data_IF_949881254162
#
_entry.id   IF_949881254162
#
_cell.length_a   1.000
_cell.length_b   1.000
_cell.length_c   1.000
_cell.angle_alpha   90.00
_cell.angle_beta   90.00
_cell.angle_gamma   90.00
#
_symmetry.space_group_name_H-M   'P 1'
#
loop_
_entity.id
_entity.type
_entity.pdbx_description
1 polymer ?
#
# COMPACT_ATOMS: atom_id res chain seq x y z
N UNK A 1 23.88 -28.52 31.76
CA UNK A 1 22.48 -28.04 30.97
C UNK A 1 22.39 -26.55 30.80
N UNK A 2 22.08 -26.52 29.83
CA UNK A 2 21.73 -24.88 29.68
C UNK A 2 20.00 -24.54 30.60
N UNK A 3 20.42 -23.31 30.99
CA UNK A 3 19.16 -23.30 32.02
C UNK A 3 18.03 -22.28 31.25
N UNK A 4 17.03 -22.27 31.77
CA UNK A 4 15.55 -22.28 31.10
C UNK A 4 15.48 -20.33 30.46
N UNK A 5 16.31 -20.18 31.37
CA UNK A 5 16.52 -18.51 30.60
C UNK A 5 17.05 -18.82 29.49
N UNK A 6 18.28 -19.20 29.41
CA UNK A 6 19.40 -19.42 28.07
C UNK A 6 18.12 -19.79 27.35
N UNK A 7 17.70 -20.91 27.56
CA UNK A 7 16.88 -21.31 26.20
C UNK A 7 15.49 -20.63 25.61
N UNK A 8 15.04 -19.91 26.62
CA UNK A 8 14.20 -18.93 26.03
C UNK A 8 14.87 -17.81 25.50
N UNK A 9 15.73 -17.50 25.83
CA UNK A 9 16.96 -16.51 25.30
C UNK A 9 17.05 -16.66 23.51
N UNK A 10 17.49 -18.19 23.28
CA UNK A 10 17.97 -18.66 22.51
C UNK A 10 16.75 -18.84 21.42
N UNK A 11 15.71 -19.09 21.82
CA UNK A 11 14.24 -19.49 21.30
C UNK A 11 13.87 -18.51 20.46
N UNK A 12 13.70 -16.98 21.71
CA UNK A 12 13.20 -15.70 21.18
C UNK A 12 14.13 -15.14 20.08
N UNK A 13 15.26 -15.26 20.09
CA UNK A 13 16.81 -14.88 19.27
C UNK A 13 16.34 -15.53 17.88
N UNK A 14 15.59 -17.00 17.96
CA UNK A 14 15.46 -17.45 16.11
C UNK A 14 13.74 -17.45 15.83
N UNK A 15 12.72 -16.99 17.09
CA UNK A 15 11.92 -16.75 16.44
C UNK A 15 10.93 -15.87 16.66
N UNK A 16 11.82 -14.88 17.07
CA UNK A 16 11.19 -13.23 17.50
C UNK A 16 9.74 -13.59 18.53
N UNK A 17 9.59 -14.59 18.81
CA UNK A 17 8.30 -14.72 19.87
C UNK A 17 8.37 -14.12 21.55
N UNK A 18 7.17 -13.29 21.87
CA UNK A 18 6.93 -12.78 23.42
C UNK A 18 7.60 -14.53 24.31
N UNK A 19 8.00 -13.24 25.25
CA UNK A 19 8.69 -14.16 26.82
C UNK A 19 8.36 -15.08 26.66
N UNK A 20 7.02 -14.97 26.95
CA UNK A 20 5.93 -15.65 27.67
C UNK A 20 5.68 -17.19 26.49
N UNK A 21 5.79 -16.88 25.36
CA UNK A 21 5.37 -17.40 24.56
C UNK A 21 6.55 -19.27 24.06
N UNK A 22 7.54 -18.17 24.32
CA UNK A 22 9.26 -18.99 24.24
C UNK A 22 8.93 -20.05 25.71
N UNK A 23 8.28 -19.29 27.01
CA UNK A 23 8.43 -20.29 27.90
C UNK A 23 7.46 -21.21 27.70
N UNK A 24 6.36 -20.65 27.70
CA UNK A 24 5.36 -21.84 27.62
C UNK A 24 5.78 -22.86 26.37
N UNK A 25 6.46 -22.76 25.14
CA UNK A 25 6.48 -23.94 24.09
C UNK A 25 8.07 -24.66 24.70
N UNK A 26 8.75 -24.13 25.42
CA UNK A 26 10.08 -25.23 26.19
C UNK A 26 9.13 -25.80 26.88
N UNK A 27 8.49 -25.38 28.13
CA UNK A 27 7.46 -25.89 28.89
C UNK A 27 6.97 -27.21 28.44
N UNK A 28 6.23 -26.94 27.22
CA UNK A 28 5.14 -28.24 26.48
C UNK A 28 6.21 -29.11 25.70
N UNK A 29 7.14 -28.70 25.51
CA UNK A 29 7.90 -29.37 24.56
C UNK A 29 9.58 -30.21 25.24
N UNK A 30 9.64 -30.40 26.58
CA UNK A 30 10.65 -30.34 27.23
C UNK A 30 11.86 -30.02 27.11
N UNK A 31 11.85 -28.60 26.84
CA UNK A 31 12.77 -28.08 26.33
C UNK A 31 13.62 -28.10 25.38
N UNK A 32 12.93 -29.10 24.27
CA UNK A 32 13.53 -29.22 23.10
C UNK A 32 13.36 -27.84 21.90
N UNK A 33 14.42 -27.06 21.71
CA UNK A 33 14.52 -25.85 20.97
C UNK A 33 13.59 -26.26 19.64
N UNK A 34 13.76 -27.27 18.85
CA UNK A 34 12.88 -27.65 17.48
C UNK A 34 11.78 -27.95 17.37
N UNK A 35 11.13 -28.89 18.54
CA UNK A 35 10.02 -29.17 19.12
C UNK A 35 9.34 -27.69 19.54
N UNK A 36 9.79 -26.81 20.75
CA UNK A 36 9.36 -25.48 20.46
C UNK A 36 9.28 -24.67 19.75
N UNK A 37 9.58 -24.57 18.54
CA UNK A 37 9.80 -23.92 17.50
C UNK A 37 8.46 -24.29 16.43
N UNK A 38 8.37 -25.51 16.37
CA UNK A 38 6.54 -26.57 16.02
C UNK A 38 6.12 -26.06 16.62
N UNK A 39 5.99 -26.16 17.91
CA UNK A 39 4.53 -25.82 18.65
C UNK A 39 4.49 -24.57 18.56
N UNK A 40 5.17 -23.77 18.64
CA UNK A 40 4.54 -22.01 18.53
C UNK A 40 4.32 -21.80 16.73
N UNK A 41 4.43 -22.41 15.99
CA UNK A 41 3.96 -21.91 14.46
C UNK A 41 2.70 -22.91 15.01
N UNK A 42 2.11 -24.10 15.35
CA UNK A 42 0.69 -24.86 16.02
C UNK A 42 -0.23 -23.85 16.88
N UNK A 43 0.51 -23.11 17.79
CA UNK A 43 -0.17 -22.72 18.55
C UNK A 43 -0.31 -20.94 18.00
N UNK A 44 0.40 -20.47 16.89
CA UNK A 44 0.02 -19.43 16.48
C UNK A 44 -0.98 -19.17 15.33
N UNK A 45 -1.53 -20.25 14.91
CA UNK A 45 -2.80 -20.29 13.90
C UNK A 45 -4.27 -19.66 15.03
N UNK A 46 -4.02 -20.13 16.39
CA UNK A 46 -5.08 -19.70 17.33
C UNK A 46 -5.05 -18.33 17.67
N UNK A 47 -3.88 -18.15 17.80
CA UNK A 47 -3.17 -16.39 18.04
C UNK A 47 -3.73 -15.43 17.09
N UNK A 48 -3.42 -15.67 15.45
CA UNK A 48 -3.28 -14.80 14.48
C UNK A 48 -4.80 -15.11 13.84
N UNK A 49 -5.86 -16.41 14.32
CA UNK A 49 -7.54 -16.23 13.88
C UNK A 49 -8.03 -15.32 14.67
N UNK A 50 -7.43 -14.61 16.38
CA UNK A 50 -8.58 -13.76 16.93
C UNK A 50 -8.08 -12.32 16.64
N UNK A 51 -6.87 -11.88 15.43
CA UNK A 51 -6.56 -11.02 15.12
C UNK A 51 -7.02 -10.39 13.81
N UNK A 52 -7.56 -11.81 12.78
CA UNK A 52 -8.33 -11.23 11.85
C UNK A 52 -9.35 -10.46 11.44
N UNK A 53 -10.01 -9.80 12.37
CA UNK A 53 -11.07 -8.68 12.15
C UNK A 53 -10.60 -7.66 12.62
N UNK A 54 -9.35 -7.72 13.33
CA UNK A 54 -8.52 -5.82 13.35
C UNK A 54 -8.21 -5.23 11.70
N UNK A 55 -8.84 -4.20 12.24
CA UNK A 55 -8.19 -2.95 11.17
C UNK A 55 -6.95 -2.95 10.83
N UNK A 56 -6.11 -2.98 10.10
CA UNK A 56 -4.66 -2.62 9.51
C UNK A 56 -4.74 -2.07 8.39
N UNK A 57 -4.66 -0.82 9.33
CA UNK A 57 -4.76 0.89 7.98
C UNK A 57 -3.10 1.47 8.04
N UNK A 58 -2.18 0.62 9.06
CA UNK A 58 -0.47 1.05 8.39
C UNK A 58 0.19 -0.12 7.76
N UNK A 59 1.27 0.21 7.65
CA UNK A 59 2.04 -1.13 6.67
C UNK A 59 2.95 -0.43 5.90
N UNK A 60 3.58 -1.10 4.49
CA UNK A 60 4.30 -1.04 3.64
C UNK A 60 4.02 -0.88 2.27
N UNK A 61 4.17 -0.30 1.11
CA UNK A 61 3.82 -0.23 -0.45
C UNK A 61 5.48 -1.01 -0.66
N UNK A 62 5.24 -1.97 -1.30
CA UNK A 62 6.61 -2.51 -1.85
C UNK A 62 6.35 -2.73 -3.73
N UNK A 63 7.68 -2.05 -3.98
CA UNK A 63 7.52 -2.12 -5.12
C UNK A 63 8.83 -2.75 -6.45
N UNK A 64 8.60 -2.97 -7.77
CA UNK A 64 9.74 -4.34 -7.92
C UNK A 64 9.63 -3.50 -9.41
N UNK A 65 10.40 -3.37 -10.65
CA UNK A 65 10.78 -3.06 -11.29
C UNK A 65 11.27 -3.97 -12.24
N UNK A 66 11.44 -4.85 -12.88
CA UNK A 66 12.71 -5.77 -12.99
C UNK A 66 12.06 -6.14 -14.46
N UNK A 67 12.89 -6.90 -16.02
CA UNK A 67 12.41 -7.51 -16.74
C UNK A 67 11.19 -6.94 -17.72
N UNK A 68 11.53 -5.77 -17.51
CA UNK A 68 10.45 -4.81 -18.27
C UNK A 68 9.14 -4.89 -17.81
N UNK A 69 9.09 -5.46 -16.47
CA UNK A 69 7.36 -5.55 -15.30
C UNK A 69 7.65 -5.03 -14.22
N UNK A 70 6.31 -4.39 -13.74
CA UNK A 70 6.26 -3.75 -12.80
C UNK A 70 5.20 -4.38 -12.03
N UNK A 71 5.79 -4.17 -10.73
CA UNK A 71 4.93 -4.89 -9.38
C UNK A 71 4.38 -3.99 -8.41
N UNK A 72 3.30 -3.81 -7.81
CA UNK A 72 3.42 -2.58 -6.66
C UNK A 72 2.02 -3.76 -5.75
N UNK A 73 2.49 -3.91 -4.58
CA UNK A 73 1.59 -4.35 -3.56
C UNK A 73 1.79 -3.55 -2.38
N UNK A 74 0.55 -3.49 -1.35
CA UNK A 74 0.33 -2.65 -0.49
C UNK A 74 0.20 -4.34 0.89
N UNK A 75 1.00 -4.32 1.44
CA UNK A 75 0.88 -5.35 2.59
C UNK A 75 0.69 -4.40 4.18
N UNK A 76 -0.19 -4.78 4.57
CA UNK A 76 -0.82 -3.94 6.00
C UNK A 76 -0.30 -4.37 6.99
N UNK A 77 -0.28 -3.69 8.35
CA UNK A 77 -0.36 -3.68 9.62
C UNK A 77 -0.80 -3.14 10.40
N UNK A 78 -1.45 -3.18 11.44
CA UNK A 78 -2.30 -2.48 12.39
C UNK A 78 -1.47 -1.17 12.89
N UNK A 79 -0.16 -1.19 13.43
CA UNK A 79 0.41 -0.13 13.57
C UNK A 79 1.95 0.15 12.69
N UNK A 80 2.54 2.03 12.95
CA UNK A 80 3.36 1.49 11.83
C UNK A 80 4.66 0.89 12.65
N UNK A 81 4.88 0.54 13.95
CA UNK A 81 6.01 0.42 14.66
C UNK A 81 6.47 -1.43 13.78
N UNK A 82 5.19 -1.68 13.23
CA UNK A 82 5.51 -3.64 12.61
C UNK A 82 6.04 -3.12 11.13
N UNK A 83 5.81 -1.88 10.75
CA UNK A 83 6.96 -1.37 9.31
C UNK A 83 8.34 -1.12 9.41
N UNK A 84 8.78 -1.12 10.81
CA UNK A 84 10.34 -1.52 11.13
C UNK A 84 10.81 -2.68 11.71
N UNK A 85 9.97 -3.48 11.86
CA UNK A 85 10.38 -4.82 12.27
C UNK A 85 11.57 -5.76 10.67
N UNK A 86 11.99 -6.54 11.54
CA UNK A 86 12.98 -6.97 10.34
C UNK A 86 12.59 -8.36 9.59
N UNK A 87 11.62 -8.87 10.26
CA UNK A 87 10.81 -10.28 9.92
C UNK A 87 9.41 -9.80 8.52
N UNK A 88 9.12 -8.48 9.25
CA UNK A 88 7.58 -8.27 8.44
C UNK A 88 8.53 -7.12 7.29
N UNK A 89 9.59 -6.61 7.46
CA UNK A 89 10.43 -6.09 5.93
C UNK A 89 10.86 -6.73 5.12
N UNK A 90 11.57 -8.47 5.75
CA UNK A 90 12.14 -9.48 4.90
C UNK A 90 11.16 -9.73 4.26
N UNK A 91 9.76 -10.19 5.00
CA UNK A 91 8.54 -11.31 4.14
C UNK A 91 8.31 -10.22 2.87
N UNK A 92 7.95 -8.89 3.39
CA UNK A 92 7.20 -7.89 2.33
C UNK A 92 8.28 -7.93 1.32
N UNK A 93 9.85 -7.72 1.17
CA UNK A 93 10.67 -7.47 -0.16
C UNK A 93 10.52 -9.19 -0.19
N UNK A 94 10.60 -10.38 0.23
CA UNK A 94 10.12 -11.77 -0.92
C UNK A 94 9.09 -11.70 -1.78
N UNK A 95 7.90 -11.32 -0.91
CA UNK A 95 6.57 -11.27 -1.36
C UNK A 95 6.31 -10.33 -2.56
N UNK A 96 7.04 -8.91 -2.94
CA UNK A 96 6.96 -8.38 -3.94
C UNK A 96 7.85 -9.53 -5.10
N UNK A 97 8.93 -9.49 -4.81
CA UNK A 97 9.52 -10.87 -5.63
C UNK A 97 9.16 -11.69 -6.41
N UNK A 98 8.26 -12.54 -5.50
CA UNK A 98 7.84 -13.80 -5.45
C UNK A 98 6.95 -13.58 -6.59
N UNK A 99 6.04 -12.15 -6.30
CA UNK A 99 4.89 -11.58 -7.22
C UNK A 99 4.94 -10.94 -8.55
N UNK A 100 6.19 -10.68 -8.53
CA UNK A 100 6.74 -10.33 -9.85
C UNK A 100 7.01 -11.52 -10.89
N UNK A 101 8.07 -12.25 -10.22
CA UNK A 101 7.99 -14.05 -11.02
C UNK A 101 7.22 -14.39 -11.14
N UNK A 102 6.06 -14.64 -10.69
CA UNK A 102 4.93 -15.32 -10.88
C UNK A 102 3.66 -14.49 -11.51
N UNK A 103 3.80 -13.23 -11.53
CA UNK A 103 2.79 -12.31 -12.55
C UNK A 103 1.84 -12.11 -11.92
N UNK A 104 0.97 -12.79 -10.81
CA UNK A 104 -0.09 -12.62 -10.55
C UNK A 104 -0.48 -11.94 -9.16
N UNK A 105 -1.70 -11.37 -9.24
CA UNK A 105 -2.16 -10.16 -8.87
C UNK A 105 -3.73 -10.47 -8.08
N UNK A 106 -3.80 -11.93 -8.37
CA UNK A 106 -4.90 -12.01 -7.45
C UNK A 106 -4.23 -12.85 -5.61
N UNK A 107 -4.65 -11.94 -4.47
CA UNK A 107 -4.33 -12.35 -3.39
C UNK A 107 -4.47 -13.53 -2.67
N UNK A 108 -5.33 -14.06 -2.92
CA UNK A 108 -6.23 -15.69 -2.59
C UNK A 108 -5.05 -16.46 -3.51
N UNK A 109 -4.50 -16.67 -4.48
CA UNK A 109 -3.40 -17.24 -5.27
C UNK A 109 -1.98 -17.13 -4.88
N UNK A 110 -1.82 -15.54 -4.58
CA UNK A 110 -0.47 -15.26 -3.72
C UNK A 110 -0.35 -16.16 -2.70
N UNK A 111 -1.56 -16.08 -2.04
CA UNK A 111 -1.28 -16.57 -0.66
C UNK A 111 -0.92 -18.10 -0.50
N UNK A 112 -1.32 -18.74 -1.31
CA UNK A 112 -0.88 -20.41 -1.92
C UNK A 112 0.28 -20.80 -2.43
N UNK A 113 0.90 -19.44 -2.73
CA UNK A 113 2.02 -19.58 -3.54
C UNK A 113 3.53 -19.84 -2.09
N UNK A 114 4.35 -20.56 -2.60
CA UNK A 114 6.16 -21.24 -1.66
C UNK A 114 6.78 -19.98 -1.73
N UNK A 115 7.64 -19.72 -0.52
CA UNK A 115 8.61 -18.67 -0.27
C UNK A 115 9.55 -19.66 -0.29
N UNK A 116 10.86 -18.93 -0.02
CA UNK A 116 11.65 -20.13 -0.05
C UNK A 116 11.79 -20.75 1.17
N UNK A 117 11.55 -20.73 2.49
CA UNK A 117 11.25 -21.26 3.65
C UNK A 117 10.37 -22.56 2.79
N UNK A 118 10.16 -22.78 2.12
CA UNK A 118 9.04 -24.02 1.60
C UNK A 118 7.42 -23.39 2.08
N UNK A 119 7.55 -22.90 3.11
CA UNK A 119 6.02 -22.13 3.75
C UNK A 119 5.44 -21.79 2.98
N UNK A 120 3.96 -21.58 2.51
CA UNK A 120 3.35 -20.50 1.92
C UNK A 120 3.42 -19.37 2.73
N UNK A 121 2.66 -18.52 1.88
CA UNK A 121 2.70 -16.96 2.07
C UNK A 121 1.60 -16.27 3.16
N UNK A 122 1.08 -17.68 3.26
CA UNK A 122 -0.49 -17.39 4.06
C UNK A 122 0.03 -18.04 5.45
N UNK A 123 0.67 -19.14 5.11
CA UNK A 123 1.55 -20.06 6.58
C UNK A 123 2.21 -18.75 7.17
N UNK A 124 3.33 -18.12 6.39
CA UNK A 124 3.88 -16.98 7.01
C UNK A 124 3.59 -15.81 7.37
N UNK A 125 2.10 -15.26 7.60
CA UNK A 125 1.32 -13.96 7.36
C UNK A 125 0.67 -14.78 8.77
N UNK A 126 0.37 -16.03 8.78
CA UNK A 126 -0.32 -16.53 10.27
C UNK A 126 1.14 -16.62 10.90
N UNK A 127 1.88 -16.58 10.78
CA UNK A 127 3.36 -16.94 11.72
C UNK A 127 3.89 -15.60 12.27
N UNK A 128 3.66 -14.86 11.33
CA UNK A 128 4.22 -13.02 11.30
C UNK A 128 3.27 -12.63 12.60
N UNK A 129 1.79 -13.14 11.73
CA UNK A 129 0.83 -12.51 13.04
C UNK A 129 0.67 -12.73 14.63
N UNK A 130 1.12 -13.98 14.64
CA UNK A 130 1.15 -14.47 15.69
C UNK A 130 2.17 -14.34 16.49
N UNK A 131 3.30 -14.01 16.16
CA UNK A 131 4.93 -13.38 16.99
C UNK A 131 4.61 -12.06 17.22
N UNK A 132 4.19 -11.35 16.10
CA UNK A 132 3.99 -9.72 16.36
C UNK A 132 3.53 -9.22 17.15
N UNK A 133 2.23 -10.35 17.16
CA UNK A 133 0.61 -10.13 18.39
C UNK A 133 -0.12 -9.00 17.08
N UNK A 134 0.20 -8.51 15.81
CA UNK A 134 -0.81 -7.87 15.27
C UNK A 134 -1.12 -8.54 13.51
N UNK A 135 -2.27 -8.06 13.42
CA UNK A 135 -3.13 -8.45 11.87
C UNK A 135 -1.47 -8.16 10.67
N UNK A 136 -1.26 -9.21 9.98
CA UNK A 136 -0.30 -8.89 9.06
C UNK A 136 -1.24 -9.66 7.60
N UNK A 137 -1.74 -8.53 6.68
CA UNK A 137 -2.69 -9.00 5.37
C UNK A 137 -1.77 -8.42 4.60
N UNK A 138 -2.00 -9.22 3.04
CA UNK A 138 -1.65 -8.54 1.89
C UNK A 138 -2.83 -8.22 1.19
N UNK A 139 -2.87 -7.17 1.44
CA UNK A 139 -4.08 -6.03 0.92
C UNK A 139 -4.54 -6.30 -0.86
N UNK A 140 -3.35 -5.45 -1.51
CA UNK A 140 -3.83 -5.56 -2.93
C UNK A 140 -2.80 -5.38 -3.68
N UNK A 141 -2.82 -5.73 -4.89
CA UNK A 141 -1.59 -6.23 -5.51
C UNK A 141 -1.93 -5.25 -7.40
N UNK A 142 -0.92 -5.10 -8.04
CA UNK A 142 -0.71 -4.83 -9.34
C UNK A 142 0.32 -5.46 -10.17
N UNK A 143 -0.11 -5.18 -11.10
CA UNK A 143 1.31 -5.66 -11.99
C UNK A 143 0.98 -5.09 -13.77
N UNK A 144 2.23 -4.36 -14.12
CA UNK A 144 1.93 -4.50 -15.42
C UNK A 144 3.32 -4.67 -16.05
N UNK A 145 2.98 -4.65 -17.50
CA UNK A 145 4.10 -5.28 -18.36
C UNK A 145 4.39 -4.22 -19.58
N UNK A 146 5.55 -3.96 -19.57
CA UNK A 146 5.99 -3.23 -20.82
C UNK A 146 5.39 -3.55 -22.20
N UNK A 147 4.85 -3.42 -22.86
CA UNK A 147 4.46 -3.67 -24.25
C UNK A 147 5.66 -3.10 -25.39
N UNK A 148 5.58 -3.65 -26.58
CA UNK A 148 6.98 -2.60 -27.09
C UNK A 148 7.10 -1.45 -27.80
N UNK A 149 5.82 -0.91 -27.74
CA UNK A 149 5.83 0.67 -27.77
C UNK A 149 5.73 1.70 -26.20
N UNK A 150 6.37 1.07 -25.39
CA UNK A 150 5.98 1.48 -24.18
C UNK A 150 7.29 1.67 -23.48
N UNK A 151 6.86 2.50 -22.48
CA UNK A 151 7.99 2.21 -21.62
C UNK A 151 7.18 2.48 -19.58
N UNK A 152 8.04 2.22 -19.06
CA UNK A 152 7.96 1.96 -17.32
C UNK A 152 8.54 2.34 -16.75
N UNK A 153 7.97 3.22 -15.84
CA UNK A 153 8.62 3.94 -14.84
C UNK A 153 8.01 3.86 -13.70
N UNK A 154 8.45 3.79 -12.59
CA UNK A 154 7.90 3.90 -10.68
C UNK A 154 8.71 4.81 -9.93
N UNK A 155 8.07 5.05 -8.94
CA UNK A 155 8.49 5.67 -7.71
C UNK A 155 8.18 4.80 -6.27
N UNK A 156 8.95 4.90 -5.60
CA UNK A 156 8.54 4.48 -4.59
C UNK A 156 9.16 5.90 -3.13
N UNK A 157 7.93 6.14 -2.30
CA UNK A 157 8.50 7.51 -1.62
C UNK A 157 8.90 6.65 -0.89
N UNK A 158 10.07 7.71 -0.05
CA UNK A 158 11.21 6.85 1.18
C UNK A 158 10.84 6.58 2.32
N UNK A 159 9.86 6.97 2.63
CA UNK A 159 8.61 6.18 4.07
C UNK A 159 7.92 5.38 3.28
N UNK A 160 8.23 4.61 2.30
CA UNK A 160 7.18 3.71 1.58
C UNK A 160 6.10 3.24 2.13
N UNK A 161 5.28 4.36 1.98
CA UNK A 161 3.22 4.69 2.30
C UNK A 161 3.00 4.70 1.10
N UNK A 162 3.74 5.46 -0.44
CA UNK A 162 3.55 5.84 -1.15
C UNK A 162 4.00 4.69 -2.40
N UNK A 163 3.49 4.26 -3.20
CA UNK A 163 4.23 3.84 -3.94
C UNK A 163 3.69 4.26 -5.91
N UNK A 164 4.02 4.28 -7.06
CA UNK A 164 3.36 4.35 -8.26
C UNK A 164 4.48 3.80 -9.59
N UNK A 165 3.80 3.16 -9.96
CA UNK A 165 4.02 2.89 -11.32
C UNK A 165 3.12 3.51 -12.64
N UNK A 166 3.87 4.09 -13.44
CA UNK A 166 3.40 5.23 -15.13
C UNK A 166 4.01 4.25 -16.18
N UNK A 167 3.01 3.98 -17.01
CA UNK A 167 3.18 3.16 -18.36
C UNK A 167 2.50 4.82 -19.36
N UNK A 168 3.68 4.82 -20.29
CA UNK A 168 4.18 5.95 -20.97
C UNK A 168 4.27 5.34 -22.41
N UNK A 169 3.79 5.94 -23.56
CA UNK A 169 4.78 5.20 -24.83
C UNK A 169 5.98 5.63 -24.54
N UNK A 170 6.89 4.72 -25.57
CA UNK A 170 8.09 4.82 -25.66
C UNK A 170 8.53 5.77 -25.56
N UNK A 171 10.11 6.06 -24.71
CA UNK A 171 10.50 7.11 -24.49
C UNK A 171 11.99 6.94 -23.55
N UNK A 172 12.93 7.33 -23.80
CA UNK A 172 14.12 7.00 -23.23
C UNK A 172 14.80 8.19 -22.41
N UNK A 173 13.74 9.00 -22.10
CA UNK A 173 13.72 10.44 -21.33
C UNK A 173 13.41 9.61 -19.71
N UNK A 174 14.43 9.30 -18.97
CA UNK A 174 14.06 8.85 -17.91
C UNK A 174 14.16 9.89 -17.08
N UNK A 175 14.86 11.22 -16.51
CA UNK A 175 14.58 12.50 -15.98
C UNK A 175 12.98 12.36 -16.00
N UNK A 176 12.22 12.38 -17.04
CA UNK A 176 10.87 13.11 -17.03
C UNK A 176 10.43 11.80 -16.44
N UNK A 177 10.53 10.73 -17.06
CA UNK A 177 9.66 9.70 -16.04
C UNK A 177 9.99 9.66 -15.15
N UNK A 178 11.08 9.80 -14.33
CA UNK A 178 11.21 10.06 -13.04
C UNK A 178 10.49 11.19 -12.50
N UNK A 179 9.89 11.90 -12.66
CA UNK A 179 9.44 13.21 -12.12
C UNK A 179 7.86 13.42 -12.49
N UNK A 180 7.49 12.32 -13.39
CA UNK A 180 6.18 12.38 -14.00
C UNK A 180 5.81 11.19 -13.21
N UNK A 181 6.63 9.96 -12.28
CA UNK A 181 6.07 8.85 -11.04
C UNK A 181 6.16 9.86 -9.83
N UNK A 182 6.92 10.69 -9.62
CA UNK A 182 7.22 11.77 -8.37
C UNK A 182 5.67 12.64 -8.03
N UNK A 183 5.56 13.26 -9.42
CA UNK A 183 4.26 14.16 -9.37
C UNK A 183 2.90 13.69 -9.34
N UNK A 184 2.89 12.05 -9.47
CA UNK A 184 1.58 11.42 -9.40
C UNK A 184 1.30 11.20 -8.00
N UNK A 185 2.66 10.64 -7.33
CA UNK A 185 3.24 10.63 -6.07
C UNK A 185 2.17 11.35 -5.02
N UNK A 186 2.89 12.52 -5.49
CA UNK A 186 2.41 13.31 -4.59
C UNK A 186 1.11 14.47 -4.82
N UNK A 187 0.77 14.57 -5.96
CA UNK A 187 -0.66 14.88 -6.69
C UNK A 187 -1.91 14.17 -6.21
N UNK A 188 -1.44 12.75 -6.37
CA UNK A 188 -2.83 11.97 -6.17
C UNK A 188 -4.34 11.98 -7.72
N UNK A 189 -3.42 12.26 -8.89
CA UNK A 189 -4.46 12.00 -9.72
C UNK A 189 -5.14 11.06 -9.73
N UNK A 190 -6.78 11.23 -9.97
CA UNK A 190 -7.48 9.66 -10.33
C UNK A 190 -7.71 9.55 -11.47
N UNK A 191 -7.32 10.11 -12.56
CA UNK A 191 -7.69 9.82 -14.16
C UNK A 191 -6.21 10.67 -14.51
N UNK A 192 -5.66 9.70 -15.86
CA UNK A 192 -4.31 10.60 -16.88
C UNK A 192 -5.76 11.39 -17.25
N UNK A 193 -6.63 11.68 -18.22
CA UNK A 193 -7.02 12.43 -18.85
C UNK A 193 -8.82 12.82 -18.73
N UNK A 194 -9.36 14.02 -18.76
CA UNK A 194 -11.10 14.06 -19.13
C UNK A 194 -11.59 12.87 -19.52
N UNK A 195 -11.03 12.37 -20.92
CA UNK A 195 -11.50 10.89 -21.65
C UNK A 195 -11.79 9.87 -20.41
N UNK A 196 -11.13 10.13 -19.18
CA UNK A 196 -10.94 8.67 -18.41
C UNK A 196 -12.01 8.96 -17.54
N UNK A 197 -12.63 10.14 -17.09
CA UNK A 197 -13.64 10.66 -16.29
C UNK A 197 -15.02 10.09 -17.04
N UNK A 198 -15.74 9.27 -15.79
CA UNK A 198 -16.96 9.21 -16.20
C UNK A 198 -17.98 10.14 -16.48
N UNK A 199 -19.06 10.12 -17.16
CA UNK A 199 -20.21 10.78 -17.11
C UNK A 199 -21.48 10.90 -15.39
N UNK A 200 -21.22 9.90 -14.84
CA UNK A 200 -21.58 9.92 -13.89
C UNK A 200 -20.70 10.86 -12.81
N UNK A 201 -19.37 10.45 -12.81
CA UNK A 201 -18.70 11.79 -12.09
C UNK A 201 -19.26 13.12 -12.36
N UNK A 202 -18.99 13.38 -13.27
CA UNK A 202 -19.03 14.52 -13.71
C UNK A 202 -20.09 14.96 -13.44
N UNK A 203 -21.56 14.65 -13.81
CA UNK A 203 -22.47 15.02 -13.07
C UNK A 203 -23.04 14.99 -11.68
N UNK A 204 -22.18 14.30 -10.94
CA UNK A 204 -22.72 14.44 -9.59
C UNK A 204 -21.45 15.40 -8.89
N UNK A 205 -20.52 15.74 -9.80
CA UNK A 205 -19.42 17.42 -9.03
C UNK A 205 -20.25 18.75 -9.40
N UNK A 206 -21.18 18.68 -10.70
CA UNK A 206 -21.91 19.45 -11.12
C UNK A 206 -22.97 19.44 -10.42
N UNK A 207 -23.78 18.39 -10.02
CA UNK A 207 -25.05 18.92 -8.71
C UNK A 207 -24.64 19.33 -7.34
N UNK A 208 -23.48 18.90 -6.78
CA UNK A 208 -22.57 19.40 -5.46
C UNK A 208 -22.15 20.88 -5.62
N UNK A 209 -21.26 21.04 -6.91
CA UNK A 209 -21.09 22.44 -7.22
C UNK A 209 -22.30 23.34 -7.55
N UNK A 210 -23.26 23.35 -7.79
CA UNK A 210 -24.99 24.28 -8.22
C UNK A 210 -25.37 23.90 -7.00
N UNK A 211 -25.46 22.87 -5.85
CA UNK A 211 -26.17 23.45 -5.04
C UNK A 211 -24.95 24.06 -3.89
N UNK A 212 -23.80 24.25 -3.57
CA UNK A 212 -23.10 24.84 -3.05
C UNK A 212 -23.10 26.18 -3.72
N UNK A 213 -23.03 26.65 -5.02
CA UNK A 213 -23.24 27.99 -5.76
C UNK A 213 -24.64 28.87 -5.08
N UNK A 214 -25.59 27.94 -5.43
CA UNK A 214 -27.14 28.48 -4.90
C UNK A 214 -27.07 28.68 -3.53
N UNK A 215 -26.36 27.91 -2.28
CA UNK A 215 -26.11 28.49 -1.30
C UNK A 215 -24.85 29.46 -0.55
N UNK A 216 -24.47 30.25 -1.87
CA UNK A 216 -23.46 31.73 -1.78
C UNK A 216 -24.51 32.88 -1.91
N UNK A 217 -25.79 32.81 -1.93
CA UNK A 217 -26.44 34.68 -2.33
C UNK A 217 -26.25 34.58 -3.38
N UNK A 218 -25.42 34.23 -4.67
CA UNK A 218 -25.01 34.66 -5.70
C UNK A 218 -26.07 35.01 -6.66
N UNK A 219 -25.77 35.80 -7.78
CA UNK A 219 -26.67 36.19 -8.44
C UNK A 219 -26.97 35.04 -9.81
N UNK A 220 -28.48 34.80 -9.78
CA UNK A 220 -28.59 33.44 -11.05
C UNK A 220 -28.14 33.28 -12.01
N UNK A 221 -27.87 34.51 -12.76
CA UNK A 221 -27.65 34.74 -13.85
C UNK A 221 -25.81 34.05 -14.07
N UNK A 222 -24.92 33.93 -13.50
CA UNK A 222 -23.61 33.76 -12.84
C UNK A 222 -23.74 32.18 -12.60
N UNK A 223 -24.74 31.73 -11.68
CA UNK A 223 -24.40 30.24 -11.17
C UNK A 223 -24.09 29.50 -12.25
N UNK A 224 -24.74 29.01 -13.74
CA UNK A 224 -24.04 28.24 -14.31
C UNK A 224 -22.48 28.61 -14.73
N UNK A 225 -22.09 29.61 -14.64
CA UNK A 225 -20.60 30.02 -15.14
C UNK A 225 -19.45 29.73 -13.84
N UNK A 226 -20.26 30.21 -12.66
CA UNK A 226 -19.28 29.47 -11.50
C UNK A 226 -19.32 28.24 -11.31
N UNK A 227 -20.29 27.44 -11.96
CA UNK A 227 -20.56 26.03 -11.65
C UNK A 227 -19.63 25.50 -12.75
N UNK A 228 -19.20 25.79 -14.15
CA UNK A 228 -18.15 25.72 -15.22
C UNK A 228 -16.91 25.75 -14.45
N UNK A 229 -16.82 26.60 -13.70
CA UNK A 229 -15.82 27.17 -13.17
C UNK A 229 -14.85 26.10 -12.07
N UNK A 230 -16.24 25.89 -11.37
CA UNK A 230 -16.02 24.79 -10.53
C UNK A 230 -15.50 23.15 -10.62
N UNK A 231 -16.53 22.76 -11.82
CA UNK A 231 -16.08 21.95 -12.72
C UNK A 231 -14.47 21.09 -13.27
N UNK A 232 -14.16 22.61 -13.87
CA UNK A 232 -12.84 23.13 -14.63
C UNK A 232 -12.08 22.74 -13.67
N UNK A 233 -12.00 23.32 -12.29
CA UNK A 233 -11.03 23.03 -10.96
C UNK A 233 -10.83 21.74 -10.65
N UNK A 234 -11.96 21.26 -10.62
CA UNK A 234 -12.49 19.71 -10.52
C UNK A 234 -11.31 18.56 -11.33
N UNK A 235 -11.52 18.91 -12.70
CA UNK A 235 -10.56 18.48 -13.75
C UNK A 235 -9.40 18.76 -13.34
N UNK A 236 -9.20 19.80 -13.61
CA UNK A 236 -7.34 19.83 -12.47
C UNK A 236 -6.54 19.41 -11.51
N UNK A 237 -7.69 19.01 -11.06
CA UNK A 237 -7.33 18.56 -9.60
C UNK A 237 -7.28 16.93 -9.62
N UNK A 238 -8.15 16.19 -10.52
CA UNK A 238 -8.27 14.74 -10.86
C UNK A 238 -7.48 14.47 -12.15
N UNK A 239 -7.07 15.25 -12.65
CA UNK A 239 -6.81 14.77 -14.60
C UNK A 239 -5.22 14.81 -14.46
N UNK A 240 -5.00 14.36 -14.34
CA UNK A 240 -3.12 13.93 -14.11
C UNK A 240 -2.36 15.21 -15.64
N UNK A 241 -3.12 15.15 -16.67
CA UNK A 241 -2.69 15.75 -17.89
C UNK A 241 -3.17 17.61 -17.52
N UNK A 242 -4.11 17.73 -16.46
CA UNK A 242 -4.05 19.15 -16.57
C UNK A 242 -3.47 19.80 -15.17
N UNK A 243 -2.75 19.01 -14.23
CA UNK A 243 -1.97 19.14 -13.25
C UNK A 243 -0.76 19.80 -13.52
N UNK A 244 -0.48 21.05 -12.29
CA UNK A 244 0.92 21.71 -13.06
C UNK A 244 1.80 21.39 -12.73
N UNK A 245 2.75 20.72 -13.35
CA UNK A 245 3.64 19.86 -13.01
C UNK A 245 4.83 20.30 -12.09
N UNK A 246 4.82 19.63 -11.28
CA UNK A 246 5.39 19.50 -9.76
C UNK A 246 7.28 20.62 -10.08
N UNK A 247 8.09 20.05 -10.89
CA UNK A 247 9.38 19.93 -11.26
C UNK A 247 9.13 21.44 -12.32
N UNK A 248 8.50 21.94 -12.57
CA UNK A 248 8.07 23.18 -13.37
C UNK A 248 6.61 23.67 -13.34
N UNK A 249 6.38 24.73 -12.58
CA UNK A 249 4.87 25.36 -12.48
C UNK A 249 4.52 26.20 -13.62
N UNK A 250 5.30 26.20 -14.45
CA UNK A 250 4.95 26.76 -15.54
C UNK A 250 3.95 26.37 -16.25
N UNK A 251 4.43 24.60 -16.43
CA UNK A 251 3.67 24.08 -17.28
C UNK A 251 2.76 23.07 -16.88
N UNK A 252 1.97 22.74 -17.60
CA UNK A 252 0.79 21.36 -16.80
C UNK A 252 2.13 20.52 -17.53
N UNK A 253 1.68 18.69 -17.00
CA UNK A 253 1.91 18.02 -17.14
C UNK A 253 1.99 17.37 -18.46
N UNK A 254 0.73 18.01 -18.86
CA UNK A 254 0.84 17.65 -20.62
C UNK A 254 1.24 18.18 -21.61
N UNK A 255 1.50 19.42 -20.86
CA UNK A 255 2.49 20.64 -21.82
C UNK A 255 4.08 19.73 -21.37
N UNK A 256 4.44 19.50 -20.81
CA UNK A 256 5.62 19.05 -20.17
C UNK A 256 6.41 17.28 -21.23
N UNK A 257 4.65 16.69 -21.04
CA UNK A 257 4.89 15.41 -22.04
C UNK A 257 4.71 15.50 -23.45
N UNK A 258 4.20 16.64 -23.56
CA UNK A 258 4.03 16.82 -25.08
C UNK A 258 5.68 17.60 -25.69
N UNK A 259 6.18 18.23 -25.12
CA UNK A 259 7.22 19.10 -25.12
C UNK A 259 8.41 17.79 -25.42
N UNK A 260 8.67 16.79 -24.60
CA UNK A 260 9.33 15.48 -24.20
C UNK A 260 8.60 14.22 -25.46
N UNK A 261 7.46 14.56 -26.30
CA UNK A 261 6.70 13.55 -27.02
C UNK A 261 6.59 12.52 -26.42
N UNK A 262 6.17 12.34 -25.52
CA UNK A 262 5.87 10.90 -24.58
C UNK A 262 4.49 11.44 -24.65
N UNK A 263 3.52 10.35 -24.65
CA UNK A 263 1.77 10.09 -24.53
C UNK A 263 2.28 9.28 -22.59
N UNK A 264 1.43 9.47 -21.69
CA UNK A 264 1.12 9.02 -20.62
C UNK A 264 -0.19 8.19 -20.70
N UNK A 265 0.15 7.02 -20.79
CA UNK A 265 -0.71 5.51 -20.95
C UNK A 265 -1.78 5.23 -19.77
N UNK A 266 -1.44 5.45 -18.68
CA UNK A 266 -1.85 4.94 -17.64
C UNK A 266 -0.95 5.10 -16.42
N UNK A 267 -1.27 4.73 -14.86
CA UNK A 267 -0.61 4.92 -13.87
C UNK A 267 -1.20 3.94 -12.55
N UNK A 268 -0.41 3.82 -11.85
CA UNK A 268 -1.24 3.00 -10.50
C UNK A 268 -0.30 3.98 -9.54
N UNK A 269 -1.22 4.02 -8.63
CA UNK A 269 -0.77 4.74 -6.90
C UNK A 269 -1.41 4.04 -5.85
N UNK A 270 -0.72 3.59 -5.17
CA UNK A 270 -0.85 2.94 -3.52
C UNK A 270 -0.41 3.79 -2.65
N UNK A 271 -1.22 4.09 -1.86
CA UNK A 271 -0.85 4.56 -0.47
C UNK A 271 -1.47 3.98 0.71
N UNK A 272 -0.70 3.39 1.42
CA UNK A 272 -0.95 2.86 2.42
C UNK A 272 -1.88 3.31 3.41
N UNK A 273 -3.05 2.65 3.42
CA UNK A 273 -4.56 2.60 4.05
C UNK A 273 -5.25 3.31 3.43
N UNK A 274 -5.36 3.65 2.80
CA UNK A 274 -6.14 4.41 1.17
C UNK A 274 -7.14 3.40 1.30
N UNK A 275 -8.70 4.21 1.66
CA UNK A 275 -10.31 3.68 1.51
C UNK A 275 -10.00 3.05 2.96
N UNK A 276 -9.25 2.84 4.15
CA UNK A 276 -9.43 2.27 5.30
C UNK A 276 -9.98 3.20 6.36
N UNK A 277 -11.23 3.33 7.14
CA UNK A 277 -11.19 3.90 7.99
C UNK A 277 -10.69 3.40 9.36
N UNK A 278 -9.80 4.65 9.97
CA UNK A 278 -9.01 4.24 10.67
C UNK A 278 -9.89 4.45 12.28
N UNK A 279 -9.65 3.87 13.10
CA UNK A 279 -9.81 3.81 14.27
C UNK A 279 -9.39 5.18 15.30
N UNK A 280 -9.85 5.96 15.18
CA UNK A 280 -9.78 7.22 16.16
C UNK A 280 -9.90 6.86 17.41
N UNK A 281 -9.31 5.93 18.31
CA UNK A 281 -9.70 6.08 19.92
C UNK A 281 -9.08 7.15 20.30
N UNK A 282 -9.55 8.21 21.45
CA UNK A 282 -9.32 9.26 22.14
C UNK A 282 -8.60 8.44 23.68
N UNK A 283 -7.36 8.41 23.33
CA UNK A 283 -6.66 7.63 24.62
C UNK A 283 -7.19 8.16 25.77
N UNK A 284 -7.56 9.44 26.04
CA UNK A 284 -8.41 9.60 27.48
C UNK A 284 -9.70 9.44 28.00
N UNK A 285 -10.07 8.66 27.29
CA UNK A 285 -11.46 7.79 26.83
C UNK A 285 -11.24 6.02 27.11
N UNK A 286 -10.11 5.76 26.52
CA UNK A 286 -9.42 4.54 26.99
C UNK A 286 -8.51 4.30 28.32
N UNK A 287 -8.28 5.26 28.54
CA UNK A 287 -7.94 5.15 29.99
C UNK A 287 -8.80 5.04 31.13
N UNK A 288 -9.88 6.42 30.41
CA UNK A 288 -10.83 5.98 31.83
C UNK A 288 -12.23 5.05 31.89
N UNK A 289 -11.75 4.19 30.44
CA UNK A 289 -12.31 2.97 30.66
C UNK A 289 -11.71 1.65 30.98
N UNK A 290 -10.53 1.59 31.22
CA UNK A 290 -9.86 0.59 31.85
C UNK A 290 -9.18 0.88 33.41
N UNK A 291 -9.93 2.09 33.90
CA UNK A 291 -10.27 2.41 35.47
C UNK A 291 -11.73 2.35 36.08
N UNK A 292 -12.01 1.69 35.59
CA UNK A 292 -13.69 1.52 35.83
C UNK A 292 -13.60 -0.71 36.35
#
# INVERSE_FOLDING_TARGET
>A
MASITELIKQLRASTQAGFMDCKKALEATNNDIDQAIKWLRENGIAKAAKKVDNVASEGLIKLKLADQKATILEINSQTDFVTKNDQFVAFSNELVDLVNKHEITDVAKIEQLKLASGSTVAETQIHLTAIIGEKISLRRVAFVKEEANSSLATYLHSNSRIGVIVKTSKTDDKEFLKHLAMHIAASNPKFVSQKDVSADFIAKEREIAAAQAQSENKPKEFIDRIVDGRINKVLEEVCLVNQKFLVNQEQTVQQAAQAKKVEILSFIRYEVGEGIEKQVSNFADEVKAQMK
#
